data_IF_327127747407
#
_entry.id   IF_327127747407
#
_cell.length_a   1.000
_cell.length_b   1.000
_cell.length_c   1.000
_cell.angle_alpha   90.00
_cell.angle_beta   90.00
_cell.angle_gamma   90.00
#
_symmetry.space_group_name_H-M   'P 1'
#
loop_
_entity.id
_entity.type
_entity.pdbx_description
1 polymer ?
#
# COMPACT_ATOMS: atom_id res chain seq x y z
N UNK A 1 -9.29 -19.74 -42.18
CA UNK A 1 -10.17 -20.58 -41.18
C UNK A 1 -8.20 -21.59 -40.63
N UNK A 2 -8.33 -20.82 -39.26
CA UNK A 2 -7.17 -20.64 -39.12
C UNK A 2 -6.23 -21.99 -38.26
N UNK A 3 -4.99 -21.89 -38.09
CA UNK A 3 -4.25 -23.06 -37.75
C UNK A 3 -4.99 -23.86 -36.45
N UNK A 4 -5.42 -23.13 -35.14
CA UNK A 4 -6.15 -23.16 -34.13
C UNK A 4 -7.43 -24.01 -34.17
N UNK A 5 -8.16 -24.19 -35.63
CA UNK A 5 -9.14 -25.06 -35.69
C UNK A 5 -8.94 -26.15 -36.08
N UNK A 6 -8.05 -25.82 -36.67
CA UNK A 6 -6.99 -27.55 -37.42
C UNK A 6 -6.28 -28.38 -36.07
N UNK A 7 -5.79 -27.59 -34.97
CA UNK A 7 -4.97 -28.29 -33.96
C UNK A 7 -6.25 -28.66 -32.75
N UNK A 8 -7.45 -27.53 -32.63
CA UNK A 8 -9.14 -27.93 -32.10
C UNK A 8 -9.46 -29.39 -32.11
N UNK A 9 -9.72 -29.69 -34.06
CA UNK A 9 -10.22 -30.51 -34.67
C UNK A 9 -9.27 -31.83 -34.27
N UNK A 10 -7.92 -31.83 -34.61
CA UNK A 10 -6.94 -32.91 -34.45
C UNK A 10 -6.84 -33.41 -33.01
N UNK A 11 -6.93 -32.18 -31.51
CA UNK A 11 -7.15 -32.31 -30.78
C UNK A 11 -8.46 -33.04 -29.90
N UNK A 12 -9.49 -33.02 -30.65
CA UNK A 12 -10.71 -33.19 -30.73
C UNK A 12 -11.16 -34.92 -31.45
N UNK A 13 -10.18 -35.70 -32.24
CA UNK A 13 -10.35 -36.51 -32.70
C UNK A 13 -9.97 -37.61 -32.24
N UNK A 14 -11.14 -38.06 -32.12
CA UNK A 14 -11.43 -39.63 -30.89
C UNK A 14 -9.94 -40.75 -31.70
N UNK A 15 -9.29 -40.89 -30.79
CA UNK A 15 -8.19 -41.87 -31.08
C UNK A 15 -8.74 -43.46 -29.97
N UNK A 16 -9.42 -43.76 -30.87
CA UNK A 16 -9.53 -45.06 -30.03
C UNK A 16 -11.06 -45.01 -29.73
N UNK A 17 -11.92 -46.14 -29.32
CA UNK A 17 -13.29 -46.38 -29.29
C UNK A 17 -13.51 -46.24 -27.83
N UNK A 18 -12.48 -45.47 -26.84
CA UNK A 18 -12.92 -44.99 -25.55
C UNK A 18 -12.59 -43.57 -25.23
N UNK A 19 -13.43 -42.99 -24.16
CA UNK A 19 -12.86 -41.83 -23.95
C UNK A 19 -11.56 -41.90 -23.32
N UNK A 20 -10.76 -41.14 -23.76
CA UNK A 20 -9.68 -40.85 -23.18
C UNK A 20 -9.22 -41.09 -21.71
N UNK A 21 -8.61 -41.14 -20.83
CA UNK A 21 -8.84 -41.05 -19.41
C UNK A 21 -8.06 -39.78 -19.00
N UNK A 22 -8.95 -39.18 -18.14
CA UNK A 22 -8.58 -37.35 -17.93
C UNK A 22 -7.88 -37.26 -17.66
N UNK A 23 -6.72 -36.59 -17.80
CA UNK A 23 -4.96 -36.18 -17.98
C UNK A 23 -5.21 -36.31 -16.31
N UNK A 24 -4.50 -36.81 -15.38
CA UNK A 24 -4.41 -36.85 -14.13
C UNK A 24 -3.73 -35.64 -13.72
N UNK A 25 -3.02 -34.87 -14.54
CA UNK A 25 -2.26 -33.34 -14.19
C UNK A 25 -3.18 -32.52 -14.33
N UNK A 26 -4.14 -32.49 -15.00
CA UNK A 26 -5.14 -31.49 -15.23
C UNK A 26 -5.94 -31.45 -13.61
N UNK A 27 -6.56 -32.35 -13.26
CA UNK A 27 -7.18 -32.64 -12.50
C UNK A 27 -6.47 -31.82 -11.07
N UNK A 28 -5.16 -32.60 -10.76
CA UNK A 28 -3.88 -32.62 -9.96
C UNK A 28 -3.83 -30.72 -9.59
N UNK A 29 -3.68 -29.86 -10.99
CA UNK A 29 -3.55 -28.51 -11.00
C UNK A 29 -4.89 -27.79 -10.33
N UNK A 30 -6.04 -28.53 -10.68
CA UNK A 30 -7.39 -28.20 -10.50
C UNK A 30 -7.39 -28.08 -8.97
N UNK A 31 -6.92 -28.92 -8.76
CA UNK A 31 -7.46 -29.32 -7.03
C UNK A 31 -6.36 -28.94 -6.10
N UNK A 32 -4.98 -28.54 -6.98
CA UNK A 32 -4.06 -27.60 -5.96
C UNK A 32 -5.03 -25.67 -6.00
N UNK A 33 -5.13 -25.68 -7.39
CA UNK A 33 -5.59 -23.92 -7.34
C UNK A 33 -6.83 -23.83 -6.55
N UNK A 34 -7.92 -24.89 -5.62
CA UNK A 34 -9.06 -24.76 -5.44
C UNK A 34 -8.43 -24.73 -3.50
N UNK A 35 -7.11 -25.66 -3.72
CA UNK A 35 -6.69 -25.45 -2.03
C UNK A 35 -6.35 -24.22 -1.80
N UNK A 36 -5.61 -23.74 -3.12
CA UNK A 36 -4.71 -22.27 -2.69
C UNK A 36 -6.17 -21.39 -2.52
N UNK A 37 -7.07 -21.38 -3.49
CA UNK A 37 -8.24 -20.44 -3.33
C UNK A 37 -8.97 -20.14 -2.10
N UNK A 38 -8.98 -21.48 -1.27
CA UNK A 38 -9.50 -21.54 0.07
C UNK A 38 -8.52 -21.25 0.62
N UNK A 39 -7.08 -21.12 1.21
CA UNK A 39 -6.14 -20.70 2.06
C UNK A 39 -6.48 -18.94 1.92
N UNK A 40 -6.23 -18.51 0.25
CA UNK A 40 -6.14 -17.05 0.15
C UNK A 40 -7.51 -16.36 0.71
N UNK A 41 -9.11 -17.37 0.81
CA UNK A 41 -10.08 -16.56 1.26
C UNK A 41 -9.60 -16.71 2.88
N UNK A 42 -9.31 -18.14 3.42
CA UNK A 42 -9.42 -18.01 4.80
C UNK A 42 -8.33 -17.01 5.42
N UNK A 43 -7.12 -16.51 4.60
CA UNK A 43 -6.06 -15.14 5.44
C UNK A 43 -6.98 -14.25 5.46
N UNK A 44 -7.15 -13.66 4.04
CA UNK A 44 -7.93 -12.43 3.98
C UNK A 44 -9.24 -12.63 5.29
N UNK A 45 -10.28 -13.41 5.57
CA UNK A 45 -11.30 -13.44 6.47
C UNK A 45 -10.76 -13.56 8.13
N UNK A 46 -9.20 -14.01 8.44
CA UNK A 46 -8.40 -13.65 9.22
C UNK A 46 -7.89 -12.44 9.53
N UNK A 47 -8.01 -11.66 8.50
CA UNK A 47 -6.89 -10.51 8.64
C UNK A 47 -8.01 -9.49 8.69
N UNK A 48 -9.64 -9.60 8.27
CA UNK A 48 -10.78 -8.89 8.61
C UNK A 48 -11.28 -9.07 9.81
N UNK A 49 -10.99 -10.59 10.47
CA UNK A 49 -11.50 -11.04 11.53
C UNK A 49 -10.92 -9.94 12.80
N UNK A 50 -9.48 -10.04 12.71
CA UNK A 50 -8.33 -9.28 13.20
C UNK A 50 -8.79 -7.83 13.12
N UNK A 51 -8.89 -7.08 12.18
CA UNK A 51 -9.30 -6.20 12.07
C UNK A 51 -10.57 -5.70 12.83
N UNK A 52 -11.25 -6.22 12.44
CA UNK A 52 -12.98 -6.10 13.72
C UNK A 52 -12.67 -6.52 15.22
N UNK A 53 -11.87 -7.33 15.34
CA UNK A 53 -11.73 -7.66 16.80
C UNK A 53 -10.70 -6.53 16.93
N UNK A 54 -9.83 -6.07 16.73
CA UNK A 54 -9.39 -4.62 17.32
C UNK A 54 -10.26 -3.64 17.28
N UNK A 55 -10.92 -3.59 16.55
CA UNK A 55 -11.71 -1.97 16.54
C UNK A 55 -12.86 -2.59 17.22
N UNK A 56 -13.23 -3.58 17.77
CA UNK A 56 -14.58 -4.29 18.63
C UNK A 56 -13.42 -3.78 19.88
N UNK A 57 -12.31 -4.44 20.08
CA UNK A 57 -11.62 -4.19 21.62
C UNK A 57 -10.92 -2.68 21.93
N UNK A 58 -10.87 -1.72 20.80
CA UNK A 58 -10.84 -0.54 20.96
C UNK A 58 -11.89 0.37 21.39
N UNK A 59 -12.95 0.35 21.00
CA UNK A 59 -14.35 0.95 21.44
C UNK A 59 -15.01 0.02 21.79
N UNK A 60 -14.67 -1.13 22.97
CA UNK A 60 -15.10 -1.14 24.50
C UNK A 60 -14.23 -0.96 25.42
N UNK A 61 -12.76 -0.81 24.95
CA UNK A 61 -11.72 -0.13 25.95
C UNK A 61 -12.22 1.33 26.06
N UNK A 62 -12.50 2.35 25.22
CA UNK A 62 -13.18 3.68 25.15
C UNK A 62 -14.72 3.38 25.95
N UNK A 63 -15.51 2.96 25.77
CA UNK A 63 -16.75 2.70 26.73
C UNK A 63 -16.80 2.45 27.52
N UNK A 64 -15.44 1.45 28.20
CA UNK A 64 -15.59 1.12 29.49
C UNK A 64 -14.67 1.89 30.17
N UNK A 65 -13.70 2.56 29.66
CA UNK A 65 -12.78 3.32 30.29
C UNK A 65 -13.52 5.16 30.43
N UNK A 66 -14.70 5.30 29.68
CA UNK A 66 -15.14 6.38 29.78
C UNK A 66 -15.81 6.63 31.08
N UNK A 67 -15.39 7.51 32.29
CA UNK A 67 -16.58 7.66 33.43
C UNK A 67 -17.88 8.52 32.93
N UNK A 68 -18.98 8.03 33.31
CA UNK A 68 -20.00 8.66 33.01
C UNK A 68 -20.21 9.12 34.77
N UNK A 69 -20.97 10.65 34.31
CA UNK A 69 -21.62 11.40 35.46
C UNK A 69 -22.71 12.36 35.09
N UNK A 70 -23.80 11.74 35.94
CA UNK A 70 -25.53 12.17 35.80
C UNK A 70 -25.86 11.97 34.47
N UNK A 71 -25.67 10.81 33.57
CA UNK A 71 -25.82 11.31 32.24
C UNK A 71 -25.14 11.49 31.28
N UNK A 72 -24.45 12.37 31.50
CA UNK A 72 -23.40 13.09 30.33
C UNK A 72 -21.84 12.46 30.22
N UNK A 73 -21.47 11.92 28.98
CA UNK A 73 -20.77 11.58 28.58
C UNK A 73 -19.43 12.75 28.84
N UNK A 74 -19.05 12.80 30.10
CA UNK A 74 -17.39 13.23 30.25
C UNK A 74 -16.74 12.45 29.82
N UNK A 75 -15.61 12.18 28.52
CA UNK A 75 -15.25 11.61 27.69
C UNK A 75 -13.67 12.43 27.91
N UNK A 76 -13.06 12.10 28.89
CA UNK A 76 -11.79 12.82 29.35
C UNK A 76 -11.10 12.59 27.53
N UNK A 77 -10.49 13.79 27.63
CA UNK A 77 -9.46 14.52 26.37
C UNK A 77 -8.69 12.91 25.25
N UNK A 78 -7.47 12.55 26.49
CA UNK A 78 -7.19 11.87 25.94
C UNK A 78 -7.47 10.27 25.45
N UNK A 79 -8.81 10.08 25.95
CA UNK A 79 -9.70 8.75 25.50
C UNK A 79 -10.10 9.06 23.73
N UNK A 80 -10.55 10.16 23.63
CA UNK A 80 -10.63 10.63 22.05
C UNK A 80 -9.36 10.92 21.18
N UNK A 81 -8.20 11.12 21.52
CA UNK A 81 -7.00 11.77 21.32
C UNK A 81 -6.33 9.90 20.85
N UNK A 82 -6.63 9.26 21.62
CA UNK A 82 -5.86 7.73 21.82
C UNK A 82 -7.03 7.15 20.48
N UNK A 83 -8.15 7.46 20.85
CA UNK A 83 -8.86 6.90 19.43
C UNK A 83 -9.41 7.34 18.30
N UNK A 84 -8.91 8.48 18.27
CA UNK A 84 -8.56 9.33 16.89
C UNK A 84 -7.11 8.65 16.12
N UNK A 85 -6.49 8.99 16.52
CA UNK A 85 -4.58 8.85 16.69
C UNK A 85 -4.93 6.90 16.06
N UNK A 86 -5.46 5.61 16.99
CA UNK A 86 -5.91 4.59 16.37
C UNK A 86 -6.34 4.69 15.47
N UNK A 87 -7.62 5.04 15.31
CA UNK A 87 -8.40 5.00 13.75
C UNK A 87 -7.33 5.65 12.67
N UNK A 88 -6.63 6.65 12.75
CA UNK A 88 -5.35 7.41 12.08
C UNK A 88 -4.44 6.34 11.58
N UNK A 89 -4.10 5.53 12.35
CA UNK A 89 -3.08 4.29 12.18
C UNK A 89 -3.77 3.43 11.35
N UNK A 90 -4.43 2.97 11.93
CA UNK A 90 -5.54 1.39 11.05
C UNK A 90 -5.90 2.14 9.63
N UNK A 91 -6.62 3.52 9.36
CA UNK A 91 -6.70 3.97 8.09
C UNK A 91 -5.63 3.62 7.32
N UNK A 92 -3.92 4.59 8.24
CA UNK A 92 -2.85 4.38 7.39
C UNK A 92 -2.42 2.53 6.93
N UNK A 93 -2.13 2.19 7.66
CA UNK A 93 -2.14 0.34 7.36
C UNK A 93 -3.31 -0.20 6.37
N UNK A 94 -4.57 0.18 6.71
CA UNK A 94 -5.78 -0.29 5.65
C UNK A 94 -5.61 0.29 4.58
N UNK A 95 -5.06 1.17 4.54
CA UNK A 95 -4.54 2.19 2.70
C UNK A 95 -3.42 1.40 2.02
N UNK A 96 -3.04 1.42 2.72
CA UNK A 96 -1.16 0.83 2.12
C UNK A 96 -1.66 -0.06 0.96
N UNK A 97 -1.97 -1.49 1.02
CA UNK A 97 -2.16 -2.48 0.25
C UNK A 97 -3.35 -1.93 -0.87
N UNK A 98 -4.19 -1.07 -0.59
CA UNK A 98 -5.22 -0.65 -1.60
C UNK A 98 -4.40 0.08 -2.98
N UNK A 99 -3.38 1.68 -2.18
CA UNK A 99 -2.71 2.14 -2.93
C UNK A 99 -1.68 0.81 -3.98
N UNK A 100 -1.24 -0.04 -2.96
CA UNK A 100 -0.46 -1.09 -4.00
C UNK A 100 -1.59 -1.88 -5.36
N UNK A 101 -2.30 -2.32 -4.98
CA UNK A 101 -3.33 -2.70 -5.74
C UNK A 101 -3.54 -1.74 -6.77
N UNK A 102 -4.07 -0.50 -6.95
CA UNK A 102 -3.96 0.52 -7.81
C UNK A 102 -3.05 0.56 -8.66
N UNK A 103 -1.75 1.16 -7.62
CA UNK A 103 -0.48 1.26 -8.49
C UNK A 103 0.53 -0.06 -8.85
N UNK A 104 -0.04 -1.13 -8.52
CA UNK A 104 0.21 -2.67 -9.95
C UNK A 104 -0.17 -2.41 -11.38
N UNK A 105 -1.60 -2.17 -11.46
CA UNK A 105 -2.55 -1.74 -12.72
C UNK A 105 -0.96 -0.53 -13.51
N UNK A 106 -1.00 0.46 -13.19
CA UNK A 106 -0.71 1.58 -13.59
C UNK A 106 1.19 1.56 -13.92
N UNK A 107 2.03 0.69 -13.15
CA UNK A 107 3.13 0.36 -13.18
C UNK A 107 3.25 -0.74 -14.20
N UNK A 108 2.50 -1.87 -14.68
CA UNK A 108 2.56 -2.25 -15.49
C UNK A 108 2.31 -1.75 -16.85
N UNK A 109 1.56 -0.91 -17.12
CA UNK A 109 1.13 0.11 -17.81
C UNK A 109 2.43 0.66 -18.45
N UNK A 110 3.49 1.55 -17.59
CA UNK A 110 4.40 2.15 -17.55
C UNK A 110 5.57 1.67 -17.64
N UNK A 111 5.95 0.65 -17.25
CA UNK A 111 6.95 -0.09 -17.17
C UNK A 111 6.83 -1.57 -17.60
N UNK A 112 6.18 -1.45 -18.31
CA UNK A 112 5.76 -3.25 -19.40
C UNK A 112 6.84 -3.69 -20.09
N UNK A 113 7.76 -2.69 -20.43
CA UNK A 113 9.20 -3.44 -21.21
C UNK A 113 9.80 -3.92 -19.92
N UNK A 114 9.99 -3.56 -18.86
CA UNK A 114 10.60 -3.94 -17.72
C UNK A 114 10.31 -4.01 -16.06
N UNK A 115 9.17 -4.92 -16.04
CA UNK A 115 8.32 -5.40 -14.92
C UNK A 115 9.20 -5.30 -13.46
N UNK A 116 10.52 -6.00 -13.44
CA UNK A 116 11.10 -5.42 -11.95
C UNK A 116 11.41 -4.13 -11.56
N UNK A 117 11.66 -3.38 -12.45
CA UNK A 117 11.45 -1.40 -12.40
C UNK A 117 10.18 -1.46 -11.65
N UNK A 118 9.25 -2.03 -12.08
CA UNK A 118 7.43 -1.27 -12.13
C UNK A 118 6.98 -1.89 -10.67
N UNK A 119 7.62 -3.13 -10.68
CA UNK A 119 8.03 -4.01 -8.83
C UNK A 119 8.33 -2.85 -7.70
N UNK A 120 10.02 -2.76 -8.06
CA UNK A 120 10.56 -1.55 -7.49
C UNK A 120 9.84 -0.37 -6.77
N UNK A 121 9.34 0.43 -7.48
CA UNK A 121 8.65 1.59 -8.09
C UNK A 121 7.58 1.52 -6.85
N UNK A 122 6.55 0.59 -6.75
CA UNK A 122 5.06 0.29 -5.85
C UNK A 122 5.66 0.02 -4.45
N UNK A 123 7.09 -0.58 -4.33
CA UNK A 123 7.62 -0.53 -3.08
C UNK A 123 7.93 0.58 -2.21
N UNK A 124 8.81 1.49 -3.55
CA UNK A 124 9.34 2.75 -3.02
C UNK A 124 8.59 3.63 -2.99
N UNK A 125 7.34 3.59 -3.92
CA UNK A 125 5.94 4.68 -3.06
C UNK A 125 5.37 4.27 -2.36
N UNK A 126 5.49 3.35 -1.50
CA UNK A 126 4.58 2.91 -0.33
C UNK A 126 5.60 3.33 0.40
N UNK A 127 6.94 3.34 0.88
CA UNK A 127 7.57 3.85 1.93
C UNK A 127 7.28 5.56 1.91
N UNK A 128 7.05 6.29 0.89
CA UNK A 128 6.39 7.58 1.03
C UNK A 128 5.44 7.81 1.33
N UNK A 129 4.07 6.97 1.07
CA UNK A 129 3.21 7.06 1.64
C UNK A 129 2.90 6.96 3.12
N UNK A 130 4.11 6.14 3.74
CA UNK A 130 3.63 5.73 5.19
C UNK A 130 4.61 6.85 5.89
N UNK A 131 6.22 7.87 5.37
CA UNK A 131 6.03 8.79 6.02
C UNK A 131 5.69 9.76 5.88
N UNK A 132 4.78 10.12 5.13
CA UNK A 132 4.24 11.07 5.18
C UNK A 132 2.64 10.95 6.08
N UNK A 133 2.09 9.75 6.17
CA UNK A 133 1.16 9.76 7.32
C UNK A 133 1.30 9.67 8.69
N UNK A 134 2.65 9.37 8.63
CA UNK A 134 3.60 9.30 9.97
C UNK A 134 3.51 10.66 10.95
N UNK A 135 4.17 11.76 9.68
CA UNK A 135 4.53 13.19 9.57
C UNK A 135 3.48 13.49 10.35
N UNK A 136 2.02 13.59 9.67
CA UNK A 136 0.16 13.67 9.67
C UNK A 136 0.10 13.24 10.90
N UNK A 137 0.35 12.39 11.71
CA UNK A 137 0.00 11.95 13.00
C UNK A 137 1.10 12.42 13.98
N UNK A 138 2.06 12.72 14.08
CA UNK A 138 2.99 13.44 14.60
C UNK A 138 2.54 15.31 14.97
N UNK A 139 2.02 16.11 13.83
CA UNK A 139 1.61 16.77 13.66
C UNK A 139 0.38 17.35 14.61
N UNK A 140 -0.54 15.95 14.21
CA UNK A 140 -1.73 16.22 14.64
C UNK A 140 -1.63 15.81 15.99
N UNK A 141 -0.76 15.18 17.04
CA UNK A 141 -1.02 14.47 18.31
C UNK A 141 -0.79 15.81 18.66
N UNK A 142 -2.13 15.82 20.31
CA UNK A 142 -1.55 17.17 21.23
C UNK A 142 -1.42 16.07 22.47
N UNK A 143 -0.45 17.24 23.09
CA UNK A 143 -0.07 16.73 24.46
C UNK A 143 -0.47 17.78 25.57
N UNK A 144 -1.18 17.18 26.56
CA UNK A 144 -1.92 18.01 27.50
C UNK A 144 -1.80 17.42 28.91
N UNK A 145 -1.39 18.17 29.63
CA UNK A 145 -0.60 17.70 30.96
C UNK A 145 -2.69 17.47 31.66
N UNK A 146 -2.76 16.28 32.03
CA UNK A 146 -3.76 15.89 33.38
C UNK A 146 -3.42 16.06 34.63
N UNK A 147 -4.20 16.82 35.25
CA UNK A 147 -3.90 17.51 36.43
C UNK A 147 -3.79 16.45 37.30
N UNK A 148 -4.57 15.16 37.10
CA UNK A 148 -4.69 13.53 38.53
C UNK A 148 -3.16 13.11 37.53
N UNK A 149 -2.29 13.31 36.34
CA UNK A 149 -1.30 12.41 36.21
C UNK A 149 0.05 13.24 36.85
N UNK A 150 0.31 12.63 38.13
CA UNK A 150 1.07 13.45 38.71
C UNK A 150 2.43 12.85 37.84
N UNK A 151 3.06 14.06 37.65
CA UNK A 151 4.59 14.00 36.64
C UNK A 151 5.66 13.47 37.41
N UNK A 152 5.27 12.41 38.79
CA UNK A 152 6.27 12.24 40.10
C UNK A 152 7.37 11.21 39.10
N UNK A 153 7.14 11.14 37.58
CA UNK A 153 8.44 9.98 37.04
C UNK A 153 9.30 11.14 36.63
N UNK A 154 9.17 12.14 35.78
CA UNK A 154 9.87 13.17 34.90
C UNK A 154 10.28 14.56 35.64
N UNK A 155 8.78 14.96 36.33
CA UNK A 155 9.34 16.19 37.08
C UNK A 155 9.76 17.34 36.13
N UNK A 156 10.64 17.11 35.10
CA UNK A 156 11.31 17.94 34.31
C UNK A 156 11.05 17.51 32.88
N UNK A 157 10.54 16.83 31.90
CA UNK A 157 9.37 17.04 30.88
C UNK A 157 8.01 17.21 30.85
N UNK A 158 8.15 18.86 30.00
CA UNK A 158 6.80 19.62 29.79
C UNK A 158 5.80 18.52 28.28
N UNK A 159 5.04 19.22 29.15
CA UNK A 159 4.18 18.46 27.60
C UNK A 159 4.60 19.38 26.33
N UNK A 160 5.06 20.71 26.32
CA UNK A 160 5.51 21.01 25.18
C UNK A 160 6.60 20.87 24.74
N UNK A 161 7.88 20.25 25.52
CA UNK A 161 9.11 19.69 25.03
C UNK A 161 8.54 18.70 24.50
N UNK A 162 7.59 17.66 24.92
CA UNK A 162 7.39 16.40 24.10
C UNK A 162 6.62 16.89 22.66
N UNK A 163 6.24 17.94 22.77
CA UNK A 163 4.87 18.65 21.33
C UNK A 163 6.12 18.76 20.53
N UNK A 164 6.97 20.03 20.98
CA UNK A 164 8.56 20.14 20.14
C UNK A 164 9.21 18.91 19.14
N UNK A 165 9.80 18.08 20.49
CA UNK A 165 10.11 17.09 19.38
C UNK A 165 9.67 15.68 18.78
N UNK A 166 7.86 15.58 19.00
CA UNK A 166 7.26 14.92 18.47
C UNK A 166 7.20 15.92 16.84
N UNK A 167 6.76 17.55 17.01
CA UNK A 167 7.05 18.23 16.03
C UNK A 167 8.24 18.18 15.09
N UNK A 168 9.09 18.10 15.59
CA UNK A 168 10.69 17.64 14.75
C UNK A 168 10.27 16.40 14.19
N UNK A 169 10.42 15.07 15.21
CA UNK A 169 9.99 14.13 14.04
C UNK A 169 9.14 13.84 13.15
N UNK A 170 8.15 14.60 13.10
CA UNK A 170 7.26 14.89 11.89
C UNK A 170 8.04 15.51 11.02
N UNK A 171 8.30 16.46 11.42
CA UNK A 171 8.94 17.22 10.18
C UNK A 171 10.57 16.58 9.60
N UNK A 172 11.06 15.89 9.98
CA UNK A 172 12.19 15.15 9.68
C UNK A 172 11.60 13.72 8.54
N UNK A 173 10.58 13.35 9.06
CA UNK A 173 9.55 12.20 8.05
C UNK A 173 8.81 12.64 6.84
N UNK A 174 7.98 14.29 6.84
CA UNK A 174 7.38 14.92 5.89
C UNK A 174 8.77 15.32 4.91
N UNK A 175 9.92 15.71 4.99
CA UNK A 175 10.39 16.47 4.31
C UNK A 175 11.43 15.08 3.55
N UNK A 176 11.55 13.81 4.45
CA UNK A 176 12.14 12.63 3.25
C UNK A 176 11.38 12.12 2.70
N UNK A 177 9.98 12.17 3.47
CA UNK A 177 8.71 11.44 2.37
C UNK A 177 8.59 12.80 0.98
N UNK A 178 8.53 13.70 0.97
CA UNK A 178 8.79 14.67 -0.08
C UNK A 178 9.62 14.82 -0.82
N UNK A 179 11.14 14.49 -0.40
CA UNK A 179 11.98 15.24 -1.25
C UNK A 179 11.81 13.28 -1.89
N UNK A 180 12.21 12.08 -1.34
CA UNK A 180 12.05 11.16 -1.54
C UNK A 180 10.90 10.74 -3.20
N UNK A 181 9.84 11.19 -2.71
CA UNK A 181 8.48 11.33 -3.85
C UNK A 181 8.53 11.65 -4.90
N UNK A 182 9.04 13.48 -4.54
CA UNK A 182 9.72 13.93 -5.75
C UNK A 182 10.93 13.42 -6.71
N UNK A 183 12.22 12.56 -6.47
CA UNK A 183 12.70 12.04 -6.90
C UNK A 183 12.28 10.65 -7.67
N UNK A 184 10.97 10.29 -6.95
CA UNK A 184 10.14 8.93 -7.80
C UNK A 184 9.41 9.79 -9.19
N UNK A 185 9.35 10.35 -8.99
CA UNK A 185 8.30 11.13 -10.21
C UNK A 185 9.83 11.77 -10.71
N UNK A 186 10.62 12.64 -10.64
CA UNK A 186 11.57 13.37 -11.16
C UNK A 186 12.05 12.68 -12.47
N UNK A 187 12.77 11.52 -11.89
CA UNK A 187 14.05 10.62 -12.61
C UNK A 187 13.25 9.90 -13.80
N UNK A 188 11.86 9.49 -14.04
CA UNK A 188 11.29 9.30 -15.03
C UNK A 188 10.92 10.12 -16.17
N UNK A 189 10.50 11.33 -15.26
CA UNK A 189 10.28 12.43 -16.75
C UNK A 189 11.48 12.99 -17.08
N UNK A 190 12.50 13.16 -16.57
CA UNK A 190 14.02 13.76 -17.14
C UNK A 190 14.32 12.60 -17.79
N UNK A 191 14.18 11.11 -17.71
CA UNK A 191 15.33 10.38 -18.99
C UNK A 191 14.17 10.38 -20.40
N UNK A 192 12.92 10.86 -20.20
CA UNK A 192 12.05 10.76 -21.17
C UNK A 192 12.33 12.53 -22.07
N UNK A 193 12.46 13.29 -21.11
CA UNK A 193 12.87 14.68 -22.08
C UNK A 193 14.44 14.58 -22.84
N UNK A 194 15.09 13.87 -21.52
CA UNK A 194 16.26 13.64 -22.68
C UNK A 194 16.58 12.47 -23.72
N UNK A 195 15.18 11.50 -23.63
CA UNK A 195 15.25 10.64 -24.96
C UNK A 195 14.55 11.33 -26.19
N UNK A 196 13.66 12.29 -25.84
CA UNK A 196 13.07 12.88 -26.90
C UNK A 196 14.17 14.18 -27.50
N UNK A 197 14.92 14.51 -26.68
CA UNK A 197 15.83 15.81 -27.33
C UNK A 197 16.41 14.53 -28.15
N UNK A 198 16.92 13.44 -27.99
CA UNK A 198 18.36 13.10 -28.40
C UNK A 198 17.28 12.39 -29.72
N UNK A 199 16.20 11.91 -30.43
CA UNK A 199 15.20 11.65 -31.25
C UNK A 199 15.43 12.95 -32.36
N UNK A 200 15.23 13.83 -31.59
CA UNK A 200 14.76 15.72 -32.61
C UNK A 200 16.15 15.83 -33.24
N UNK A 201 17.27 15.77 -32.49
CA UNK A 201 18.35 15.58 -32.58
C UNK A 201 19.06 14.83 -34.13
N UNK A 202 18.88 13.67 -33.71
CA UNK A 202 19.14 12.25 -34.78
C UNK A 202 17.98 12.37 -36.19
N UNK A 203 16.73 13.16 -36.26
CA UNK A 203 16.21 13.02 -37.16
C UNK A 203 16.60 14.26 -38.35
N UNK A 204 17.46 15.46 -37.51
CA UNK A 204 17.89 16.69 -38.40
C UNK A 204 19.65 15.91 -39.06
N UNK A 205 19.82 15.04 -38.30
CA UNK A 205 21.39 14.45 -39.18
C UNK A 205 21.34 13.67 -39.83
N UNK A 206 20.20 13.20 -40.97
CA UNK A 206 20.49 12.21 -42.14
C UNK A 206 19.64 12.75 -43.42
N UNK A 207 20.75 13.53 -43.80
CA UNK A 207 21.29 14.03 -45.26
C UNK A 207 21.68 12.62 -46.51
N UNK A 208 20.91 11.93 -47.42
CA UNK A 208 21.10 11.10 -47.85
C UNK A 208 22.33 11.50 -48.79
N UNK A 209 23.67 11.07 -48.79
CA UNK A 209 24.72 10.95 -49.56
C UNK A 209 24.47 10.58 -50.71
N UNK A 210 25.41 11.47 -51.88
CA UNK A 210 24.83 10.91 -53.47
C UNK A 210 24.76 9.56 -53.67
N UNK A 211 24.08 9.26 -54.50
CA UNK A 211 24.25 7.70 -55.33
C UNK A 211 25.60 8.02 -56.24
N UNK A 212 26.35 6.45 -56.05
CA UNK A 212 27.27 6.65 -56.94
C UNK A 212 27.04 6.18 -58.43
#
# INVERSE_FOLDING_TARGET
MSDLEHLIEEALRPIGSGPPPPSRDLFARVLDSVADDRARRRRARRTVALWVAAVALVATLVLTLTPQSNGDLLMPWWILELATNLVLVATAVWLGPFIKRFGRAYAADVFHDNPMTGKSYIVLTDIVYYLIFTAYICFTVTFAPTPEWDNDISALVTPQQLQSEVFRIGGILLVIGILHGLNIVLMPVLGRLFSLNRRVTNTHGTAPGPPA
#
